data_IF_483864745431
#
_entry.id   IF_483864745431
#
_cell.length_a   1.000
_cell.length_b   1.000
_cell.length_c   1.000
_cell.angle_alpha   90.00
_cell.angle_beta   90.00
_cell.angle_gamma   90.00
#
_symmetry.space_group_name_H-M   'P 1'
#
loop_
_entity.id
_entity.type
_entity.pdbx_description
1 polymer ?
#
# COMPACT_ATOMS: atom_id res chain seq x y z
N UNK A 1 3.78 -28.49 -27.90
CA UNK A 1 3.54 -27.22 -28.66
C UNK A 1 2.62 -26.07 -27.66
N UNK A 2 2.94 -24.58 -27.48
CA UNK A 2 2.65 -23.34 -27.40
C UNK A 2 1.17 -23.19 -28.09
N UNK A 3 0.28 -23.01 -26.98
CA UNK A 3 -0.81 -22.68 -28.45
C UNK A 3 -1.19 -20.89 -28.24
N UNK A 4 0.18 -20.67 -27.01
CA UNK A 4 -0.09 -19.07 -27.19
C UNK A 4 -1.03 -18.63 -26.41
N UNK A 5 -0.96 -17.15 -25.48
CA UNK A 5 -2.41 -16.69 -24.45
C UNK A 5 -2.24 -15.34 -25.64
N UNK A 6 -3.91 -14.99 -25.69
CA UNK A 6 -4.42 -14.37 -25.46
C UNK A 6 -3.84 -12.60 -25.01
N UNK A 7 -3.12 -11.49 -25.97
CA UNK A 7 -2.75 -10.76 -25.09
C UNK A 7 -4.42 -9.99 -25.14
N UNK A 8 -4.32 -9.42 -23.50
CA UNK A 8 -5.17 -8.37 -23.05
C UNK A 8 -5.38 -7.33 -23.51
N UNK A 9 -6.78 -6.34 -23.64
CA UNK A 9 -6.54 -5.19 -24.23
C UNK A 9 -6.31 -4.47 -23.01
N UNK A 10 -5.37 -2.89 -23.34
CA UNK A 10 -4.63 -2.37 -22.44
C UNK A 10 -5.69 -1.12 -22.52
N UNK A 11 -6.74 -1.26 -23.15
CA UNK A 11 -7.99 -0.23 -22.55
C UNK A 11 -9.14 -1.14 -21.82
N UNK A 12 -9.15 -2.35 -22.08
CA UNK A 12 -10.00 -3.22 -21.04
C UNK A 12 -10.40 -2.57 -19.65
N UNK A 13 -11.65 -2.54 -19.41
CA UNK A 13 -12.08 -2.03 -17.92
C UNK A 13 -11.25 -2.50 -16.74
N UNK A 14 -10.90 -2.04 -16.14
CA UNK A 14 -10.17 -2.90 -14.82
C UNK A 14 -8.97 -3.24 -15.03
N UNK A 15 -8.49 -2.67 -15.98
CA UNK A 15 -6.63 -2.97 -16.66
C UNK A 15 -5.94 -1.79 -15.11
N UNK A 16 -5.02 -2.14 -14.61
CA UNK A 16 -4.15 -1.06 -14.19
C UNK A 16 -2.91 -0.98 -14.96
N UNK A 17 -2.53 0.54 -14.87
CA UNK A 17 -1.58 1.00 -15.46
C UNK A 17 -1.11 2.05 -14.30
N UNK A 18 0.35 2.66 -14.68
CA UNK A 18 0.70 3.86 -13.95
C UNK A 18 0.89 4.97 -14.58
N UNK A 19 0.16 6.14 -13.83
CA UNK A 19 -0.79 6.97 -14.81
C UNK A 19 0.56 8.10 -14.28
N UNK A 20 1.27 8.24 -13.02
CA UNK A 20 2.20 9.14 -12.92
C UNK A 20 3.41 8.27 -11.17
N UNK A 21 4.50 9.35 -11.09
CA UNK A 21 5.50 8.98 -10.33
C UNK A 21 5.61 10.04 -9.62
N UNK A 22 5.82 9.81 -8.58
CA UNK A 22 6.19 10.78 -6.64
C UNK A 22 7.33 10.48 -6.14
N UNK A 23 8.55 10.68 -6.77
CA UNK A 23 9.68 10.16 -6.09
C UNK A 23 9.89 8.57 -6.09
N UNK A 24 9.70 7.71 -4.61
CA UNK A 24 9.31 6.43 -4.70
C UNK A 24 8.35 5.97 -4.96
N UNK A 25 6.42 6.51 -5.04
CA UNK A 25 5.48 6.39 -4.91
C UNK A 25 4.68 6.16 -6.47
N UNK A 26 4.21 5.70 -7.03
CA UNK A 26 3.33 5.32 -8.57
C UNK A 26 1.67 5.40 -7.88
N UNK A 27 1.49 6.48 -9.01
CA UNK A 27 0.27 7.05 -9.59
C UNK A 27 -0.27 5.42 -10.26
N UNK A 28 -1.05 4.67 -9.42
CA UNK A 28 -1.68 3.30 -10.30
C UNK A 28 -2.94 3.38 -10.27
N UNK A 29 -3.48 3.54 -11.48
CA UNK A 29 -5.09 3.52 -11.82
C UNK A 29 -5.42 2.51 -12.75
N UNK A 30 -6.78 2.40 -12.27
CA UNK A 30 -7.74 1.38 -12.94
C UNK A 30 -8.72 2.08 -14.09
N UNK A 31 -8.56 1.27 -15.60
CA UNK A 31 -9.43 1.78 -16.26
C UNK A 31 -10.75 1.81 -16.00
N UNK A 32 -11.51 2.79 -16.18
CA UNK A 32 -12.51 3.20 -15.83
C UNK A 32 -13.45 2.84 -17.23
N UNK A 33 -15.38 3.01 -17.00
CA UNK A 33 -16.12 2.91 -18.20
C UNK A 33 -15.37 4.35 -19.02
N UNK A 34 -16.33 4.12 -19.87
CA UNK A 34 -15.98 5.78 -21.36
C UNK A 34 -16.84 6.29 -20.36
N UNK A 35 -16.54 7.54 -19.83
CA UNK A 35 -17.23 8.78 -19.31
C UNK A 35 -16.95 8.94 -18.00
N UNK A 36 -16.29 8.07 -17.67
CA UNK A 36 -15.78 7.97 -15.82
C UNK A 36 -14.20 8.23 -15.84
N UNK A 37 -14.18 8.52 -14.23
CA UNK A 37 -12.77 9.13 -14.12
C UNK A 37 -11.93 7.59 -13.44
N UNK A 38 -10.57 7.24 -14.24
CA UNK A 38 -10.04 6.14 -13.61
C UNK A 38 -10.12 5.80 -12.30
N UNK A 39 -9.98 5.12 -11.06
CA UNK A 39 -9.89 5.42 -9.29
C UNK A 39 -8.08 5.16 -9.65
N UNK A 40 -7.57 5.74 -8.84
CA UNK A 40 -6.20 5.71 -8.45
C UNK A 40 -5.47 5.64 -6.62
N UNK A 41 -4.65 5.39 -6.60
CA UNK A 41 -4.20 5.05 -5.25
C UNK A 41 -2.24 5.21 -5.55
N UNK A 42 -2.23 6.13 -4.96
CA UNK A 42 -0.76 5.63 -4.38
C UNK A 42 -0.28 4.19 -4.25
N UNK A 43 1.05 4.09 -5.25
CA UNK A 43 1.64 2.15 -4.70
C UNK A 43 2.95 2.49 -4.40
N UNK A 44 3.42 1.67 -3.31
CA UNK A 44 5.00 1.31 -3.39
C UNK A 44 4.95 -0.13 -3.24
N UNK A 45 5.84 -0.94 -3.72
CA UNK A 45 6.63 -2.38 -3.41
C UNK A 45 7.51 -2.19 -2.41
N UNK A 46 7.39 -2.80 -1.63
CA UNK A 46 7.99 -3.05 -0.40
C UNK A 46 9.41 -3.97 -0.50
N UNK A 47 9.94 -3.89 -0.24
CA UNK A 47 11.63 -4.61 -0.48
C UNK A 47 12.26 -5.06 1.25
N UNK A 48 12.99 -6.30 1.19
CA UNK A 48 13.89 -6.43 2.34
C UNK A 48 15.46 -6.23 2.12
N UNK A 49 15.88 -6.48 3.14
CA UNK A 49 17.56 -6.04 2.75
C UNK A 49 18.33 -6.94 2.10
N UNK A 50 17.65 -7.86 1.39
CA UNK A 50 18.25 -8.10 0.23
C UNK A 50 17.35 -7.74 -1.50
N UNK A 51 16.62 -7.19 -1.32
CA UNK A 51 16.04 -6.78 -2.18
C UNK A 51 14.80 -7.33 -2.58
N UNK A 52 14.91 -8.20 -2.14
CA UNK A 52 13.30 -9.09 -2.46
C UNK A 52 11.93 -8.10 -2.36
N UNK A 53 10.77 -8.27 -3.22
CA UNK A 53 9.80 -7.99 -3.14
C UNK A 53 8.94 -8.95 -1.93
N UNK A 54 8.58 -8.22 -0.67
CA UNK A 54 7.74 -9.13 0.13
C UNK A 54 6.41 -8.25 0.45
N UNK A 55 6.25 -6.66 0.08
CA UNK A 55 4.84 -6.41 0.64
C UNK A 55 4.90 -5.27 -0.03
N UNK A 56 3.24 -5.12 -0.24
CA UNK A 56 3.25 -3.62 -1.37
C UNK A 56 1.96 -2.86 -0.22
N UNK A 57 2.08 -1.03 -0.29
CA UNK A 57 0.98 -0.60 0.37
C UNK A 57 0.73 0.32 -0.98
N UNK A 58 -0.81 -0.14 -1.37
CA UNK A 58 -1.08 1.73 -1.58
C UNK A 58 -2.01 2.43 -1.06
N UNK A 59 -2.17 3.50 -1.12
CA UNK A 59 -3.33 4.52 0.21
C UNK A 59 -4.01 6.13 -1.23
N UNK A 60 -4.61 6.05 -0.58
CA UNK A 60 -6.09 6.81 -1.13
C UNK A 60 -6.57 7.72 -0.26
N UNK A 61 -6.88 9.00 -0.61
CA UNK A 61 -7.59 10.05 0.17
C UNK A 61 -9.33 9.57 0.09
N UNK A 62 -9.42 9.93 1.01
CA UNK A 62 -10.86 9.91 1.82
C UNK A 62 -11.41 11.09 1.95
N UNK A 63 -12.70 11.15 1.70
CA UNK A 63 -13.84 12.75 1.64
C UNK A 63 -13.86 13.45 3.09
N UNK A 64 -13.62 14.12 2.76
CA UNK A 64 -13.39 15.57 3.96
C UNK A 64 -14.52 15.11 4.87
N UNK A 65 -14.60 15.37 6.38
CA UNK A 65 -15.34 15.12 7.26
C UNK A 65 -15.70 13.78 7.91
N UNK A 66 -14.87 12.43 7.86
CA UNK A 66 -14.96 11.45 8.26
C UNK A 66 -13.61 10.97 9.50
N UNK A 67 -13.85 10.39 10.27
CA UNK A 67 -12.21 10.03 11.23
C UNK A 67 -11.20 10.07 10.35
N UNK A 68 -11.62 8.94 9.16
CA UNK A 68 -9.71 8.92 8.62
C UNK A 68 -9.86 10.08 7.59
N UNK A 69 -8.70 10.34 7.13
CA UNK A 69 -8.70 11.25 5.82
C UNK A 69 -7.81 10.66 4.76
N UNK A 70 -7.16 9.41 5.08
CA UNK A 70 -6.86 8.85 3.94
C UNK A 70 -7.05 6.87 4.50
N UNK A 71 -7.22 6.42 3.63
CA UNK A 71 -7.07 4.87 3.53
C UNK A 71 -5.72 4.04 3.15
N UNK A 72 -5.93 2.99 3.42
CA UNK A 72 -4.26 2.35 2.75
C UNK A 72 -5.00 0.74 2.85
N UNK A 73 -3.82 -0.04 1.66
CA UNK A 73 -4.22 -1.35 1.45
C UNK A 73 -2.78 -2.06 1.53
N UNK A 74 -2.52 -2.89 2.59
CA UNK A 74 -1.45 -3.52 2.82
C UNK A 74 -1.49 -4.65 2.77
N UNK A 75 -0.58 -5.76 1.54
CA UNK A 75 -0.67 -7.24 1.70
C UNK A 75 0.59 -7.49 2.01
N UNK A 76 0.67 -8.37 3.11
CA UNK A 76 1.77 -8.57 3.57
C UNK A 76 1.64 -10.38 2.71
N UNK A 77 2.59 -11.28 3.10
CA UNK A 77 2.82 -12.19 2.74
C UNK A 77 2.27 -13.18 3.62
N UNK A 78 2.10 -13.93 2.76
CA UNK A 78 0.44 -15.55 3.30
C UNK A 78 1.70 -16.03 4.33
N UNK A 79 1.32 -16.69 5.07
CA UNK A 79 1.75 -17.39 6.95
C UNK A 79 2.56 -16.07 7.80
N UNK A 80 1.85 -15.12 7.57
CA UNK A 80 1.91 -13.72 8.09
C UNK A 80 1.21 -14.31 9.56
N UNK A 81 1.82 -14.46 10.94
CA UNK A 81 1.50 -14.89 12.24
C UNK A 81 0.17 -13.05 12.24
N UNK A 82 -1.22 -14.14 12.06
CA UNK A 82 -2.01 -12.76 12.37
C UNK A 82 -1.75 -12.07 13.85
N UNK A 83 -2.15 -12.99 14.34
CA UNK A 83 -2.45 -12.79 16.32
C UNK A 83 -1.43 -11.51 16.40
N UNK A 84 -0.42 -11.57 15.97
CA UNK A 84 0.61 -10.63 16.31
C UNK A 84 0.58 -8.84 15.65
N UNK A 85 -0.80 -8.85 14.95
CA UNK A 85 -1.01 -7.85 14.16
C UNK A 85 0.36 -7.02 12.72
N UNK A 86 -0.51 -6.13 12.05
CA UNK A 86 0.55 -4.99 11.56
C UNK A 86 1.24 -4.08 12.76
N UNK A 87 2.04 -3.62 12.16
CA UNK A 87 2.53 -1.97 12.94
C UNK A 87 3.66 -1.36 11.81
N UNK A 88 2.74 -0.17 12.64
CA UNK A 88 3.29 1.04 11.29
C UNK A 88 3.75 2.10 12.43
N UNK A 89 5.26 2.55 12.11
CA UNK A 89 5.63 3.59 13.13
C UNK A 89 6.24 4.67 11.69
N UNK A 90 6.52 5.62 12.17
CA UNK A 90 7.00 7.03 11.24
C UNK A 90 8.05 7.82 11.48
N UNK A 91 9.52 7.43 11.72
CA UNK A 91 10.63 8.13 11.87
C UNK A 91 10.92 7.56 13.15
N UNK A 92 10.54 6.50 13.51
CA UNK A 92 10.85 6.02 14.94
C UNK A 92 9.76 6.46 16.18
N UNK A 93 8.51 6.88 15.39
CA UNK A 93 7.70 7.44 16.63
C UNK A 93 7.09 6.29 17.07
N UNK A 94 6.21 6.35 18.05
CA UNK A 94 5.31 5.24 18.44
C UNK A 94 4.58 4.15 17.26
N UNK A 95 4.43 3.26 17.31
CA UNK A 95 3.66 2.24 16.22
C UNK A 95 2.48 2.23 16.96
N UNK A 96 1.76 1.49 16.03
CA UNK A 96 0.64 1.53 15.76
C UNK A 96 0.31 0.39 15.27
N UNK A 97 -0.90 -0.47 16.12
CA UNK A 97 -1.41 -1.80 15.67
C UNK A 97 -2.39 -1.61 14.75
N UNK A 98 -2.37 -2.64 13.46
CA UNK A 98 -3.75 -2.50 12.80
C UNK A 98 -4.04 -4.47 12.67
N UNK A 99 -5.10 -4.68 12.75
CA UNK A 99 -5.53 -6.29 12.35
C UNK A 99 -5.36 -6.80 11.00
N UNK A 100 -5.32 -7.53 10.45
CA UNK A 100 -5.20 -8.26 9.46
C UNK A 100 -6.95 -8.09 8.66
N UNK A 101 -7.02 -8.39 8.17
CA UNK A 101 -8.85 -8.14 7.38
C UNK A 101 -9.33 -9.62 7.19
N UNK A 102 -8.29 -10.42 5.69
CA UNK A 102 -8.22 -11.65 5.41
C UNK A 102 -6.97 -11.64 4.61
N UNK A 103 -7.09 -13.40 4.12
CA UNK A 103 -5.84 -13.42 3.44
C UNK A 103 -6.59 -14.24 2.05
N UNK A 104 -5.81 -14.10 1.22
CA UNK A 104 -5.66 -14.57 -0.27
C UNK A 104 -4.60 -15.39 -0.95
N UNK A 105 -5.31 -15.49 -1.77
CA UNK A 105 -4.21 -16.20 -2.60
C UNK A 105 -2.64 -14.87 -3.36
N UNK A 106 -2.75 -13.53 -3.01
CA UNK A 106 -1.66 -12.84 -3.00
C UNK A 106 -1.32 -12.34 -1.81
N UNK A 107 -1.87 -12.97 -0.69
CA UNK A 107 -1.00 -12.39 0.90
C UNK A 107 -2.17 -11.83 1.63
N UNK A 108 -2.03 -11.61 2.77
CA UNK A 108 -2.75 -11.38 3.70
C UNK A 108 -2.88 -9.76 3.98
N UNK A 109 -4.01 -9.12 3.73
CA UNK A 109 -4.20 -8.06 3.73
C UNK A 109 -5.30 -7.07 4.92
N UNK A 110 -4.43 -6.03 4.98
CA UNK A 110 -4.58 -5.34 6.27
C UNK A 110 -5.06 -4.28 5.50
N UNK A 111 -6.71 -3.31 5.96
CA UNK A 111 -7.22 -2.25 5.54
C UNK A 111 -7.13 -1.57 6.39
N UNK A 112 -6.56 -0.27 6.49
CA UNK A 112 -6.40 0.58 7.73
C UNK A 112 -6.70 2.14 7.39
N UNK A 113 -7.36 2.98 8.21
CA UNK A 113 -7.48 4.34 8.04
C UNK A 113 -6.52 5.18 9.16
N UNK A 114 -6.14 6.28 8.15
CA UNK A 114 -5.37 6.78 8.85
C UNK A 114 -6.01 8.42 8.91
N UNK A 115 -5.86 8.94 10.18
CA UNK A 115 -6.34 9.92 10.41
C UNK A 115 -5.71 11.67 9.66
N UNK A 116 -6.50 12.36 9.75
CA UNK A 116 -5.72 14.05 9.12
C UNK A 116 -4.19 14.45 10.16
N UNK A 117 -4.41 14.10 11.08
CA UNK A 117 -2.56 14.06 12.12
C UNK A 117 -1.85 13.15 11.56
N UNK A 118 -2.34 11.89 11.37
CA UNK A 118 -1.32 10.87 11.06
C UNK A 118 -0.52 11.13 9.47
N UNK A 119 -2.05 11.61 8.73
CA UNK A 119 -1.41 11.99 6.78
C UNK A 119 -0.38 12.98 7.45
N UNK A 120 -0.39 13.94 7.82
CA UNK A 120 0.46 14.92 8.00
C UNK A 120 2.11 14.28 8.51
N UNK A 121 1.84 13.68 9.40
CA UNK A 121 2.70 12.66 9.69
C UNK A 121 3.77 12.65 8.78
N UNK A 122 3.27 11.44 7.64
CA UNK A 122 3.51 10.74 6.52
C UNK A 122 3.63 11.76 5.79
N UNK A 123 3.67 13.48 5.72
CA UNK A 123 3.72 14.09 4.80
C UNK A 123 5.12 15.15 5.35
N UNK A 124 5.37 14.78 6.81
CA UNK A 124 6.36 15.66 7.20
C UNK A 124 7.81 14.67 7.28
N UNK A 125 7.51 13.42 7.73
CA UNK A 125 8.20 11.85 7.84
C UNK A 125 9.27 11.99 6.45
N UNK A 126 10.14 11.26 7.11
CA UNK A 126 11.44 10.42 5.70
C UNK A 126 11.07 9.30 5.55
N UNK A 127 10.67 8.45 6.13
CA UNK A 127 10.63 7.29 6.06
C UNK A 127 9.81 6.54 7.44
N UNK A 128 8.29 5.61 6.87
CA UNK A 128 8.05 5.08 7.94
C UNK A 128 8.68 3.70 7.53
N UNK A 129 8.00 2.52 8.92
CA UNK A 129 8.42 1.52 9.02
C UNK A 129 6.92 0.04 8.91
N UNK A 130 7.37 -1.16 8.69
CA UNK A 130 6.08 -1.51 8.66
C UNK A 130 6.52 -2.88 9.38
N UNK A 131 5.82 -3.39 10.51
CA UNK A 131 6.82 -4.62 11.18
C UNK A 131 5.34 -5.52 11.10
N UNK A 132 5.78 -6.81 11.27
CA UNK A 132 5.34 -8.40 11.16
C UNK A 132 5.92 -9.47 11.35
N UNK A 133 5.47 -10.35 11.57
CA UNK A 133 5.93 -11.26 12.29
C UNK A 133 5.48 -12.56 11.77
N UNK A 134 6.47 -13.55 11.03
CA UNK A 134 6.18 -14.62 10.47
C UNK A 134 5.45 -15.86 11.03
N UNK A 135 4.52 -16.70 10.94
CA UNK A 135 3.73 -17.18 11.15
C UNK A 135 5.12 -18.82 12.10
N UNK A 136 6.06 -19.01 11.06
CA UNK A 136 7.29 -19.96 11.39
C UNK A 136 8.31 -19.87 12.24
N UNK A 137 8.34 -18.37 12.39
CA UNK A 137 9.12 -17.69 13.27
C UNK A 137 8.39 -16.67 13.90
N UNK A 138 8.03 -17.48 14.86
CA UNK A 138 7.31 -16.48 16.24
C UNK A 138 7.96 -15.20 17.14
N UNK A 139 9.45 -15.83 16.93
CA UNK A 139 9.91 -15.11 17.47
C UNK A 139 10.99 -13.83 16.76
N UNK A 140 10.68 -13.48 15.35
CA UNK A 140 11.66 -13.04 14.54
C UNK A 140 10.34 -12.26 14.26
N UNK A 141 10.94 -10.82 13.62
CA UNK A 141 10.24 -9.57 13.09
C UNK A 141 10.40 -9.82 11.42
N UNK A 142 10.02 -9.34 10.66
CA UNK A 142 10.03 -8.93 9.17
C UNK A 142 9.78 -7.14 9.49
N UNK A 143 10.90 -6.23 9.15
CA UNK A 143 10.65 -5.08 9.14
C UNK A 143 11.01 -4.61 7.84
N UNK A 144 9.95 -3.95 6.96
CA UNK A 144 9.96 -3.19 5.53
C UNK A 144 10.06 -1.40 6.02
N UNK A 145 11.13 -1.34 5.23
CA UNK A 145 10.97 0.11 5.45
C UNK A 145 10.43 0.70 4.10
N UNK A 146 8.96 2.19 4.57
CA UNK A 146 8.06 2.45 3.28
C UNK A 146 8.84 3.78 3.17
N UNK A 147 9.50 4.13 1.95
CA UNK A 147 9.65 6.01 1.52
C UNK A 147 8.57 6.36 1.24
N UNK A 148 8.78 7.73 2.29
CA UNK A 148 8.04 8.95 2.08
C UNK A 148 8.35 9.93 1.19
N UNK A 149 9.47 9.66 0.76
CA UNK A 149 9.77 10.77 -0.81
C UNK A 149 9.12 10.87 -2.08
N UNK A 150 8.37 11.60 -1.77
CA UNK A 150 7.46 12.03 -3.03
C UNK A 150 5.60 11.67 -2.08
N UNK A 151 5.65 11.41 -1.26
CA UNK A 151 4.26 11.13 -0.44
C UNK A 151 3.09 11.88 -0.34
N UNK A 152 3.75 13.22 -0.14
CA UNK A 152 3.04 14.53 -0.11
C UNK A 152 2.68 14.92 -1.62
N UNK A 153 3.52 15.32 -2.39
CA UNK A 153 3.21 15.10 -3.89
C UNK A 153 2.23 14.37 -4.24
N UNK A 154 2.39 12.95 -4.50
CA UNK A 154 1.81 12.09 -4.73
C UNK A 154 0.17 11.96 -4.01
N UNK A 155 -0.25 12.36 -3.02
CA UNK A 155 -1.65 12.07 -2.07
C UNK A 155 -2.13 13.31 -2.61
N UNK A 156 -1.42 14.79 -2.51
CA UNK A 156 -1.73 15.54 -3.17
C UNK A 156 -2.42 15.70 -4.43
N UNK A 157 -1.51 14.81 -5.45
CA UNK A 157 -2.12 14.73 -6.73
C UNK A 157 -2.98 13.30 -6.93
N UNK A 158 -3.25 12.41 -6.34
CA UNK A 158 -4.46 11.11 -6.21
C UNK A 158 -5.68 12.25 -5.63
N UNK A 159 -5.79 12.79 -5.59
CA UNK A 159 -7.18 13.51 -4.82
C UNK A 159 -7.87 14.20 -6.49
N UNK A 160 -8.92 13.57 -6.51
CA UNK A 160 -9.77 13.48 -7.65
C UNK A 160 -11.10 14.71 -7.72
#
# INVERSE_FOLDING_TARGET
LDMGTAIADPNAVGTPYIRDTFGDWSLRCLRAEAGQNDPCQLYQLLNDADGNSVAEISVFPLPAGGRAAAGATIVAPLETLLTEQLQIAVDGSAARRYPFTFCNQAGCVARVGFTQEEVDQFKRGNKATLRMVPAAAPDQEVVLDVSLTGFTAGIDGSAQ
#
